data_IF_063487291229
#
_entry.id   IF_063487291229
#
_cell.length_a   1.000
_cell.length_b   1.000
_cell.length_c   1.000
_cell.angle_alpha   90.00
_cell.angle_beta   90.00
_cell.angle_gamma   90.00
#
_symmetry.space_group_name_H-M   'P 1'
#
loop_
_entity.id
_entity.type
_entity.pdbx_description
1 polymer ?
#
# COMPACT_ATOMS: atom_id res chain seq x y z
N UNK A 1 -2.91 29.60 -4.99
CA UNK A 1 -3.72 29.02 -5.86
C UNK A 1 -2.99 27.13 -5.57
N UNK A 2 -1.92 26.76 -5.68
CA UNK A 2 -1.90 25.47 -5.07
C UNK A 2 -2.39 24.88 -4.11
N UNK A 3 -2.21 25.69 -2.76
CA UNK A 3 -2.84 25.13 -1.33
C UNK A 3 -3.85 25.04 -1.51
N UNK A 4 -4.62 26.23 -2.07
CA UNK A 4 -6.27 26.15 -2.26
C UNK A 4 -6.89 25.06 -2.82
N UNK A 5 -6.19 24.82 -4.34
CA UNK A 5 -6.78 23.66 -5.09
C UNK A 5 -6.70 22.19 -4.01
N UNK A 6 -5.11 22.28 -3.48
CA UNK A 6 -5.21 20.81 -2.82
C UNK A 6 -6.58 21.28 -1.79
N UNK A 7 -6.80 22.12 -1.06
CA UNK A 7 -7.79 22.21 -0.08
C UNK A 7 -8.82 21.91 -0.51
N UNK A 8 -9.23 22.53 -1.97
CA UNK A 8 -10.18 22.19 -2.68
C UNK A 8 -10.73 21.01 -2.62
N UNK A 9 -9.44 20.37 -3.49
CA UNK A 9 -9.50 18.64 -4.05
C UNK A 9 -9.27 17.68 -2.84
N UNK A 10 -9.16 18.21 -1.92
CA UNK A 10 -9.30 17.12 -0.80
C UNK A 10 -9.98 17.16 0.38
N UNK A 11 -11.48 18.15 -0.08
CA UNK A 11 -11.95 18.66 1.11
C UNK A 11 -13.47 17.74 1.19
N UNK A 12 -13.96 17.47 2.21
CA UNK A 12 -15.08 16.44 2.24
C UNK A 12 -16.11 16.23 1.29
N UNK A 13 -16.32 17.29 0.95
CA UNK A 13 -17.77 17.31 -0.55
C UNK A 13 -16.73 16.39 -1.56
N UNK A 14 -15.74 16.95 -1.95
CA UNK A 14 -14.78 16.71 -3.03
C UNK A 14 -14.74 14.88 -2.38
N UNK A 15 -14.25 14.19 -2.34
CA UNK A 15 -13.71 13.29 -1.38
C UNK A 15 -14.99 12.44 -1.33
N UNK A 16 -16.15 12.38 -0.71
CA UNK A 16 -17.37 11.71 -0.98
C UNK A 16 -17.30 11.62 -2.57
N UNK A 17 -17.89 12.13 -3.27
CA UNK A 17 -17.94 12.26 -5.05
C UNK A 17 -16.82 11.32 -5.49
N UNK A 18 -15.80 11.31 -5.07
CA UNK A 18 -14.47 10.78 -5.52
C UNK A 18 -15.02 9.08 -4.91
N UNK A 19 -15.23 9.25 -3.93
CA UNK A 19 -16.26 7.77 -3.43
C UNK A 19 -17.22 7.07 -4.17
N UNK A 20 -18.36 8.08 -4.45
CA UNK A 20 -19.36 7.60 -4.99
C UNK A 20 -18.72 7.14 -6.44
N UNK A 21 -17.90 7.93 -7.50
CA UNK A 21 -17.48 7.52 -8.75
C UNK A 21 -16.65 6.61 -9.00
N UNK A 22 -15.84 6.59 -7.82
CA UNK A 22 -14.45 5.66 -8.09
C UNK A 22 -14.18 4.15 -7.27
N UNK A 23 -15.50 4.82 -6.09
CA UNK A 23 -15.43 3.11 -5.06
C UNK A 23 -14.40 3.13 -4.72
N UNK A 24 -13.31 4.37 -4.19
CA UNK A 24 -11.95 4.07 -3.32
C UNK A 24 -12.25 4.81 -2.00
N UNK A 25 -11.33 4.28 -0.75
CA UNK A 25 -11.42 4.86 0.24
C UNK A 25 -11.03 6.47 0.13
N UNK A 26 -11.95 7.22 0.91
CA UNK A 26 -11.13 8.78 1.19
C UNK A 26 -10.37 8.82 2.01
N UNK A 27 -9.14 9.92 2.20
CA UNK A 27 -8.14 9.74 2.73
C UNK A 27 -8.29 10.54 4.09
N UNK A 28 -9.87 11.61 4.30
CA UNK A 28 -10.07 12.30 5.18
C UNK A 28 -10.37 10.92 6.49
N UNK A 29 -10.05 11.84 7.57
CA UNK A 29 -10.63 10.48 8.62
C UNK A 29 -12.00 10.46 8.96
N UNK A 30 -12.68 11.86 8.85
CA UNK A 30 -14.34 11.79 9.29
C UNK A 30 -14.88 11.48 7.86
N UNK A 31 -14.57 11.34 6.51
CA UNK A 31 -15.61 10.54 5.59
C UNK A 31 -15.33 9.33 5.62
N UNK A 32 -14.55 8.78 6.05
CA UNK A 32 -14.97 7.02 6.57
C UNK A 32 -16.03 6.82 7.57
N UNK A 33 -16.31 7.83 8.10
CA UNK A 33 -17.68 7.17 9.12
C UNK A 33 -19.10 7.25 8.42
N UNK A 34 -18.50 8.15 7.37
CA UNK A 34 -19.85 8.30 5.96
C UNK A 34 -20.57 7.39 5.77
N UNK A 35 -22.30 7.40 5.56
CA UNK A 35 -22.78 6.09 4.89
C UNK A 35 -22.64 5.51 3.56
N UNK A 36 -22.09 6.20 2.75
CA UNK A 36 -21.30 5.96 1.39
C UNK A 36 -20.40 4.66 1.51
N UNK A 37 -19.32 4.60 2.76
CA UNK A 37 -18.34 3.97 2.99
C UNK A 37 -19.08 3.00 3.72
N UNK A 38 -19.43 3.21 5.04
CA UNK A 38 -20.35 2.24 6.11
C UNK A 38 -20.78 0.90 6.16
N UNK A 39 -21.97 1.44 5.09
CA UNK A 39 -23.42 0.89 4.09
C UNK A 39 -22.71 0.03 3.19
N UNK A 40 -21.52 0.02 2.33
CA UNK A 40 -21.00 -0.65 1.36
C UNK A 40 -19.92 -1.74 2.09
N UNK A 41 -20.34 -3.36 1.65
CA UNK A 41 -19.40 -3.53 2.39
C UNK A 41 -18.32 -4.20 1.77
N UNK A 42 -17.74 -3.86 0.60
CA UNK A 42 -16.64 -3.45 0.23
C UNK A 42 -15.39 -2.84 0.52
N UNK A 43 -16.08 -1.18 1.10
CA UNK A 43 -15.53 -0.08 1.16
C UNK A 43 -15.81 -0.20 2.67
N UNK A 44 -16.44 -0.61 3.79
CA UNK A 44 -16.33 -0.96 5.20
C UNK A 44 -15.47 -2.08 5.07
N UNK A 45 -15.33 -2.76 4.69
CA UNK A 45 -14.60 -3.93 4.92
C UNK A 45 -12.89 -3.67 4.55
N UNK A 46 -12.59 -2.38 3.87
CA UNK A 46 -11.44 -2.02 3.25
C UNK A 46 -10.89 -1.29 4.34
N UNK A 47 -12.10 -0.32 5.12
CA UNK A 47 -11.58 0.85 6.03
C UNK A 47 -10.93 -0.02 7.23
N UNK A 48 -11.91 -1.30 7.48
CA UNK A 48 -11.68 -2.02 8.75
C UNK A 48 -10.32 -2.21 8.23
N UNK A 49 -9.93 -3.20 7.17
CA UNK A 49 -8.01 -3.59 6.67
C UNK A 49 -7.17 -2.26 7.21
N UNK A 50 -7.50 -1.58 6.67
CA UNK A 50 -6.85 0.04 6.41
C UNK A 50 -5.99 0.26 7.32
N UNK A 51 -7.04 0.51 8.36
CA UNK A 51 -6.53 0.91 9.68
C UNK A 51 -5.69 0.05 10.82
N UNK A 52 -5.65 -1.30 10.27
CA UNK A 52 -4.82 -2.01 10.83
C UNK A 52 -3.42 -2.68 10.18
N UNK A 53 -3.67 -1.81 8.73
CA UNK A 53 -1.84 -1.60 8.24
C UNK A 53 -1.15 -0.90 8.73
N UNK A 54 -0.09 -1.11 8.43
CA UNK A 54 1.16 0.15 8.40
C UNK A 54 1.84 0.47 6.73
N UNK A 55 1.92 1.92 6.80
CA UNK A 55 2.36 2.22 5.72
C UNK A 55 3.50 1.69 5.10
N UNK A 56 3.86 1.53 3.70
CA UNK A 56 5.05 1.29 3.55
C UNK A 56 6.44 2.14 3.49
N UNK A 57 7.65 1.50 3.65
CA UNK A 57 8.30 2.95 3.74
C UNK A 57 8.63 3.03 2.34
N UNK A 58 8.99 4.73 2.75
CA UNK A 58 8.73 5.70 1.79
C UNK A 58 10.27 5.97 0.75
N UNK A 59 11.39 5.33 1.89
CA UNK A 59 12.64 5.25 1.18
C UNK A 59 13.24 4.53 -0.31
N UNK A 60 14.45 4.78 -0.51
CA UNK A 60 14.90 4.58 -1.94
C UNK A 60 14.82 3.23 -2.17
N UNK A 61 15.48 2.22 -0.54
CA UNK A 61 15.65 1.46 -0.40
C UNK A 61 14.69 0.14 -0.23
N UNK A 62 13.65 0.56 -0.57
CA UNK A 62 12.27 -0.16 -0.69
C UNK A 62 12.84 -1.32 -2.19
N UNK A 63 13.15 -0.17 -3.20
CA UNK A 63 13.24 -1.17 -4.49
C UNK A 63 14.26 -2.26 -4.58
N UNK A 64 15.12 -2.44 -3.40
CA UNK A 64 15.99 -3.05 -3.20
C UNK A 64 15.09 -4.38 -2.77
N UNK A 65 14.26 -4.23 -1.89
CA UNK A 65 13.45 -5.10 -1.30
C UNK A 65 12.27 -6.33 -2.50
N UNK A 66 11.75 -5.60 -2.84
CA UNK A 66 10.77 -5.24 -3.97
C UNK A 66 11.56 -6.38 -5.01
N UNK A 67 12.89 -5.83 -5.02
CA UNK A 67 13.38 -6.63 -6.17
C UNK A 67 13.91 -8.27 -6.27
N UNK A 68 14.33 -7.84 -4.10
CA UNK A 68 14.81 -9.15 -3.91
C UNK A 68 13.82 -10.02 -3.72
N UNK A 69 12.57 -9.75 -3.24
CA UNK A 69 11.49 -10.54 -2.71
C UNK A 69 11.21 -11.37 -3.92
N UNK A 70 10.57 -10.79 -5.08
CA UNK A 70 9.78 -11.63 -6.16
C UNK A 70 10.77 -12.49 -6.62
N UNK A 71 11.59 -13.04 -7.10
CA UNK A 71 12.15 -13.97 -7.40
C UNK A 71 12.20 -15.48 -6.74
N UNK A 72 12.46 -14.94 -4.92
CA UNK A 72 12.10 -15.81 -3.87
C UNK A 72 11.06 -16.37 -3.58
N UNK A 73 9.79 -15.43 -3.99
CA UNK A 73 8.38 -15.83 -3.62
C UNK A 73 8.11 -16.53 -4.80
N UNK A 74 8.32 -16.56 -6.00
CA UNK A 74 8.30 -17.55 -7.21
C UNK A 74 9.14 -18.79 -7.13
N UNK A 75 10.42 -18.63 -6.60
CA UNK A 75 10.65 -19.98 -6.72
C UNK A 75 9.68 -20.76 -5.21
N UNK A 76 9.51 -20.29 -4.32
CA UNK A 76 8.58 -21.16 -3.19
C UNK A 76 7.13 -21.41 -3.62
N UNK A 77 6.56 -20.72 -4.58
CA UNK A 77 5.32 -20.84 -4.76
C UNK A 77 5.53 -22.08 -6.48
N UNK A 78 6.81 -22.23 -6.88
CA UNK A 78 6.67 -22.99 -7.61
C UNK A 78 7.67 -24.33 -7.11
N UNK A 79 7.25 -24.64 -5.66
CA UNK A 79 8.08 -25.60 -4.91
C UNK A 79 9.69 -26.37 -5.37
N UNK A 80 10.14 -25.06 -5.96
CA UNK A 80 11.99 -25.22 -6.27
C UNK A 80 13.16 -24.62 -5.15
N UNK A 81 12.12 -23.82 -4.32
CA UNK A 81 13.01 -23.28 -2.81
C UNK A 81 12.32 -23.58 -1.56
N UNK A 82 13.07 -24.01 -0.76
CA UNK A 82 12.08 -23.80 0.79
C UNK A 82 11.55 -21.81 1.22
N UNK A 83 10.67 -22.35 2.10
CA UNK A 83 10.39 -21.10 2.91
C UNK A 83 11.31 -20.43 3.48
N UNK A 84 12.22 -21.21 4.08
CA UNK A 84 13.19 -20.97 4.86
C UNK A 84 14.32 -20.16 4.12
N UNK A 85 14.88 -20.83 2.73
CA UNK A 85 16.23 -21.03 2.01
C UNK A 85 15.57 -19.40 1.04
N UNK A 86 14.69 -19.75 0.33
CA UNK A 86 14.09 -18.35 -0.08
C UNK A 86 14.36 -17.23 1.07
N UNK A 87 13.62 -17.11 1.99
CA UNK A 87 13.98 -15.93 2.91
C UNK A 87 15.19 -15.93 3.11
N UNK A 88 16.24 -16.02 3.52
CA UNK A 88 17.78 -15.81 3.35
C UNK A 88 18.32 -15.56 2.54
N UNK A 89 17.82 -16.21 1.06
CA UNK A 89 18.52 -15.55 -0.18
C UNK A 89 18.16 -13.96 -0.10
N UNK A 90 16.69 -13.97 -0.31
CA UNK A 90 15.51 -12.33 -0.21
C UNK A 90 16.86 -11.30 0.66
N UNK A 91 17.08 -11.62 1.64
CA UNK A 91 17.75 -10.20 2.95
C UNK A 91 18.96 -10.67 2.18
N UNK A 92 19.83 -11.89 1.95
CA UNK A 92 21.31 -11.80 1.12
C UNK A 92 21.46 -11.18 -0.29
N UNK A 93 20.24 -11.00 -1.41
CA UNK A 93 20.22 -9.89 -2.28
C UNK A 93 19.78 -8.40 -2.20
N UNK A 94 18.78 -8.40 -1.19
CA UNK A 94 18.43 -7.04 -0.57
C UNK A 94 19.61 -6.21 0.08
N UNK A 95 20.68 -6.79 1.20
CA UNK A 95 21.67 -6.40 1.63
C UNK A 95 22.68 -6.03 0.67
N UNK A 96 22.68 -7.33 -0.72
CA UNK A 96 23.82 -6.43 -1.60
C UNK A 96 23.33 -5.47 -2.65
N UNK A 97 21.86 -5.23 -3.00
CA UNK A 97 21.34 -4.13 -3.67
C UNK A 97 21.70 -2.94 -2.90
N UNK A 98 21.63 -2.95 -1.41
CA UNK A 98 21.20 -1.64 -0.78
C UNK A 98 23.18 -0.89 -1.05
N UNK A 99 24.17 -1.78 -0.97
CA UNK A 99 25.58 -1.57 -1.59
C UNK A 99 25.64 -0.61 -2.61
N UNK A 100 24.33 -0.92 -4.09
CA UNK A 100 24.33 0.03 -4.90
C UNK A 100 23.96 1.04 -4.92
N UNK A 101 22.88 1.62 -4.27
CA UNK A 101 22.33 3.06 -3.90
C UNK A 101 23.49 3.64 -3.51
N UNK A 102 23.68 4.94 -3.64
CA UNK A 102 24.52 5.82 -3.94
C UNK A 102 23.80 6.83 -3.43
#
# INVERSE_FOLDING_TARGET
>A
MVVDFITFATSMENQLDMVTKLGRLPALKSALEDPLVTNDAFLAGSAAQMVLGTPMPTVLEMRCNWDSMKPEMQAVLNDTKSPEDAAAAMQSAADACLLTIQ
#
